data_IF_103259211612
#
_entry.id   IF_103259211612
#
_cell.length_a   1.000
_cell.length_b   1.000
_cell.length_c   1.000
_cell.angle_alpha   90.00
_cell.angle_beta   90.00
_cell.angle_gamma   90.00
#
_symmetry.space_group_name_H-M   'P 1'
#
loop_
_entity.id
_entity.type
_entity.pdbx_description
1 polymer ?
#
# COMPACT_ATOMS: atom_id res chain seq x y z
N UNK A 1 18.81 16.70 10.01
CA UNK A 1 17.14 17.50 10.18
C UNK A 1 16.88 17.98 8.23
N UNK A 2 18.03 18.71 7.48
CA UNK A 2 17.84 18.95 6.43
C UNK A 2 18.05 18.10 5.25
N UNK A 3 19.38 17.68 5.65
CA UNK A 3 20.01 16.59 4.55
C UNK A 3 18.61 15.39 4.37
N UNK A 4 18.04 15.25 5.28
CA UNK A 4 17.14 14.02 4.78
C UNK A 4 16.16 14.41 4.16
N UNK A 5 15.49 15.72 4.19
CA UNK A 5 14.17 15.50 4.33
C UNK A 5 14.91 15.99 2.72
N UNK A 6 16.23 16.09 2.30
CA UNK A 6 16.53 16.78 0.88
C UNK A 6 16.42 15.39 -0.34
N UNK A 7 17.04 14.39 0.55
CA UNK A 7 17.31 13.20 -0.10
C UNK A 7 15.51 12.47 -0.46
N UNK A 8 14.79 12.26 -0.07
CA UNK A 8 13.67 12.26 0.25
C UNK A 8 12.93 12.92 -0.71
N UNK A 9 12.92 13.85 -1.03
CA UNK A 9 12.49 14.80 -2.04
C UNK A 9 12.95 14.49 -3.13
N UNK A 10 14.12 14.26 -3.36
CA UNK A 10 14.98 13.97 -4.94
C UNK A 10 14.52 12.82 -5.06
N UNK A 11 14.15 11.84 -4.15
CA UNK A 11 14.34 9.91 -4.43
C UNK A 11 12.35 10.06 -4.92
N UNK A 12 11.47 10.87 -4.42
CA UNK A 12 10.51 11.13 -4.95
C UNK A 12 10.38 11.65 -5.66
N UNK A 13 10.99 12.79 -6.20
CA UNK A 13 10.70 13.48 -8.12
C UNK A 13 11.33 12.01 -8.35
N UNK A 14 12.19 11.78 -8.50
CA UNK A 14 12.86 10.45 -9.60
C UNK A 14 12.24 9.51 -9.57
N UNK A 15 11.74 8.59 -8.79
CA UNK A 15 10.69 7.77 -7.88
C UNK A 15 9.44 7.94 -9.29
N UNK A 16 8.32 9.01 -9.11
CA UNK A 16 7.61 9.11 -9.68
C UNK A 16 7.69 9.74 -10.99
N UNK A 17 9.02 10.05 -11.73
CA UNK A 17 9.63 10.33 -13.29
C UNK A 17 9.68 9.18 -13.82
N UNK A 18 10.26 7.92 -12.93
CA UNK A 18 10.52 6.75 -13.99
C UNK A 18 9.59 6.59 -13.90
N UNK A 19 8.23 5.95 -12.64
CA UNK A 19 6.92 5.20 -12.44
C UNK A 19 5.94 5.66 -13.22
N UNK A 20 5.88 6.83 -13.99
CA UNK A 20 5.09 7.68 -14.78
C UNK A 20 5.49 7.56 -15.86
N UNK A 21 7.08 6.89 -16.36
CA UNK A 21 7.33 6.69 -17.69
C UNK A 21 8.15 8.58 -18.22
N UNK A 22 8.08 9.30 -17.73
CA UNK A 22 8.58 10.61 -17.92
C UNK A 22 10.04 10.58 -17.92
N UNK A 23 10.64 9.44 -17.37
CA UNK A 23 12.35 9.33 -17.98
C UNK A 23 12.01 7.65 -17.77
N UNK A 24 12.34 7.15 -19.51
CA UNK A 24 11.60 6.03 -19.89
C UNK A 24 13.18 4.79 -19.50
N UNK A 25 12.69 3.79 -19.56
CA UNK A 25 12.99 2.56 -19.66
C UNK A 25 14.46 2.49 -20.97
N UNK A 26 15.96 2.33 -20.03
CA UNK A 26 16.98 2.74 -20.87
C UNK A 26 17.80 4.20 -20.67
N UNK A 27 16.89 5.21 -20.05
CA UNK A 27 17.51 6.57 -20.34
C UNK A 27 18.75 6.49 -19.08
N UNK A 28 20.00 6.91 -19.46
CA UNK A 28 20.82 6.98 -18.18
C UNK A 28 21.19 8.39 -17.35
N UNK A 29 21.25 7.72 -16.21
CA UNK A 29 21.26 9.25 -14.65
C UNK A 29 22.82 8.73 -14.60
N UNK A 30 23.06 9.72 -14.14
CA UNK A 30 24.41 10.51 -13.77
C UNK A 30 24.28 10.97 -12.39
N UNK A 31 25.82 10.79 -11.28
CA UNK A 31 25.70 11.27 -10.08
C UNK A 31 25.67 12.96 -10.66
N UNK A 32 26.30 13.93 -11.64
CA UNK A 32 26.38 14.75 -12.21
C UNK A 32 25.37 15.50 -12.75
N UNK A 33 24.36 14.58 -13.48
CA UNK A 33 22.70 14.77 -13.66
C UNK A 33 22.38 15.17 -12.90
N UNK A 34 22.17 14.28 -11.86
CA UNK A 34 21.20 14.38 -10.74
C UNK A 34 21.28 15.43 -9.69
N UNK A 35 22.89 15.87 -9.49
CA UNK A 35 23.42 17.20 -8.44
C UNK A 35 22.92 17.87 -9.10
N UNK A 36 23.64 18.64 -10.67
CA UNK A 36 22.82 19.64 -11.23
C UNK A 36 21.49 19.98 -11.15
N UNK A 37 20.74 18.80 -11.73
CA UNK A 37 19.21 19.10 -11.56
C UNK A 37 18.47 19.55 -10.36
N UNK A 38 18.94 18.90 -9.18
CA UNK A 38 18.30 18.75 -7.93
C UNK A 38 18.80 20.18 -7.00
N UNK A 39 20.57 20.35 -7.53
CA UNK A 39 20.87 21.33 -6.84
C UNK A 39 21.55 20.72 -5.24
N UNK A 40 22.02 19.30 -5.29
CA UNK A 40 22.49 18.47 -3.84
C UNK A 40 23.68 17.98 -4.47
N UNK A 41 24.38 17.90 -3.30
CA UNK A 41 25.84 16.85 -2.82
C UNK A 41 25.82 15.49 -4.11
N UNK A 42 27.02 15.35 -4.03
CA UNK A 42 27.37 14.30 -4.99
C UNK A 42 26.68 12.72 -3.91
N UNK A 43 26.98 13.36 -2.55
CA UNK A 43 26.75 12.65 -1.38
C UNK A 43 25.43 11.94 -1.38
N UNK A 44 24.31 12.89 -1.64
CA UNK A 44 23.10 12.83 -1.74
C UNK A 44 22.87 12.50 -2.81
N UNK A 45 23.32 12.21 -3.98
CA UNK A 45 23.12 12.08 -4.93
C UNK A 45 23.55 10.54 -5.39
N UNK A 46 24.56 10.56 -5.21
CA UNK A 46 25.06 8.79 -4.90
C UNK A 46 23.80 7.71 -3.87
N UNK A 47 23.38 8.33 -2.46
CA UNK A 47 22.73 7.81 -1.88
C UNK A 47 21.05 7.61 -2.35
N UNK A 48 20.91 8.69 -3.01
CA UNK A 48 19.43 8.44 -3.99
C UNK A 48 19.73 7.44 -5.28
N UNK A 49 20.58 7.07 -5.88
CA UNK A 49 21.16 6.24 -6.72
C UNK A 49 20.94 4.97 -5.79
N UNK A 50 21.45 4.38 -5.02
CA UNK A 50 21.41 3.58 -4.24
C UNK A 50 19.79 2.91 -4.11
N UNK A 51 19.45 4.03 -3.06
CA UNK A 51 17.78 3.53 -2.92
C UNK A 51 16.81 3.25 -4.29
N UNK A 52 17.47 4.46 -5.43
CA UNK A 52 16.47 3.50 -6.74
C UNK A 52 17.17 2.24 -7.47
N UNK A 53 17.81 2.15 -6.77
CA UNK A 53 18.66 0.43 -7.50
C UNK A 53 18.12 -0.22 -6.42
N UNK A 54 17.91 -0.16 -5.06
CA UNK A 54 17.57 -1.31 -4.10
C UNK A 54 15.99 -1.55 -4.36
N UNK A 55 15.16 -0.30 -4.86
CA UNK A 55 13.88 -1.13 -5.26
C UNK A 55 13.76 -1.63 -6.64
N UNK A 56 15.05 -1.38 -7.49
CA UNK A 56 14.52 -2.28 -8.79
C UNK A 56 14.19 -1.19 -10.00
N UNK A 57 14.37 0.06 -9.91
CA UNK A 57 14.11 1.20 -10.85
C UNK A 57 15.46 1.66 -12.07
N UNK A 58 16.36 1.16 -11.41
CA UNK A 58 17.43 1.67 -12.29
C UNK A 58 18.53 0.41 -11.55
N UNK A 59 19.88 0.84 -12.66
CA UNK A 59 20.62 -0.77 -12.57
C UNK A 59 22.10 -0.12 -13.21
N UNK A 60 23.10 -0.13 -12.12
CA UNK A 60 25.02 0.14 -12.77
C UNK A 60 25.04 -0.46 -13.99
N UNK A 61 25.38 0.68 -14.83
CA UNK A 61 26.07 0.04 -15.77
C UNK A 61 27.16 0.36 -15.70
N UNK A 62 28.33 0.15 -16.24
CA UNK A 62 29.51 0.09 -16.22
C UNK A 62 29.95 1.37 -17.64
N UNK A 63 30.56 2.10 -17.21
CA UNK A 63 30.99 3.57 -18.05
C UNK A 63 29.83 4.27 -18.55
N UNK A 64 28.41 4.02 -18.19
CA UNK A 64 27.82 4.78 -18.04
C UNK A 64 26.81 5.35 -17.40
N UNK A 65 27.30 4.74 -16.24
CA UNK A 65 26.30 5.50 -14.87
C UNK A 65 25.26 4.23 -14.47
N UNK A 66 23.96 4.90 -14.43
CA UNK A 66 23.04 3.78 -14.17
C UNK A 66 22.32 4.07 -15.24
N UNK A 67 21.34 3.19 -15.55
CA UNK A 67 19.97 2.97 -16.10
C UNK A 67 18.73 2.87 -16.33
N UNK A 68 18.09 3.55 -16.35
CA UNK A 68 16.36 3.31 -16.09
C UNK A 68 16.03 1.57 -16.46
N UNK A 69 15.10 0.80 -15.53
CA UNK A 69 14.93 -0.12 -15.58
C UNK A 69 13.30 -0.35 -16.23
N UNK A 70 12.88 -1.38 -17.27
CA UNK A 70 11.23 -1.14 -17.26
C UNK A 70 10.51 -1.98 -15.75
N UNK A 71 9.23 -2.09 -15.67
CA UNK A 71 8.54 -2.30 -14.67
C UNK A 71 8.40 -4.20 -14.08
N UNK A 72 9.13 -4.78 -15.44
CA UNK A 72 9.33 -6.35 -14.57
C UNK A 72 10.29 -6.34 -13.79
N UNK A 73 11.34 -5.57 -13.62
CA UNK A 73 12.35 -5.46 -12.64
C UNK A 73 12.14 -4.59 -11.94
N UNK A 74 11.09 -3.94 -10.85
CA UNK A 74 11.04 -2.96 -9.81
C UNK A 74 10.32 -4.30 -8.87
N UNK A 75 10.96 -3.72 -7.40
CA UNK A 75 10.25 -3.81 -6.42
C UNK A 75 8.77 -3.54 -6.43
N UNK A 76 7.86 -4.50 -7.26
CA UNK A 76 6.20 -3.78 -7.21
C UNK A 76 5.60 -3.77 -5.10
N UNK A 77 5.91 -4.51 -4.22
CA UNK A 77 5.60 -4.55 -3.75
C UNK A 77 6.20 -3.73 -2.65
N UNK A 78 7.26 -2.63 -2.82
CA UNK A 78 7.67 -1.81 -2.06
C UNK A 78 6.37 -0.45 -1.89
N UNK A 79 6.60 0.06 -0.88
CA UNK A 79 5.16 1.27 -0.62
C UNK A 79 5.56 2.43 -1.36
N UNK A 80 6.74 2.76 -1.49
CA UNK A 80 7.13 3.91 -2.32
C UNK A 80 6.78 3.57 -3.85
N UNK A 81 7.07 2.42 -4.27
CA UNK A 81 6.90 2.06 -5.76
C UNK A 81 5.30 2.28 -5.93
N UNK A 82 4.15 1.70 -5.05
CA UNK A 82 3.39 1.53 -4.80
C UNK A 82 2.60 2.81 -5.14
N UNK A 83 2.97 3.47 -4.06
CA UNK A 83 2.16 5.03 -4.02
C UNK A 83 3.05 5.96 -4.88
N UNK A 84 4.23 5.93 -5.49
CA UNK A 84 4.58 6.77 -7.15
C UNK A 84 3.41 6.33 -8.11
N UNK A 85 3.26 4.49 -8.68
CA UNK A 85 2.83 4.31 -9.39
C UNK A 85 0.75 5.08 -9.06
N UNK A 86 0.25 4.98 -7.99
CA UNK A 86 -0.62 5.30 -7.97
C UNK A 86 -1.13 6.82 -7.81
N UNK A 87 -0.45 7.48 -7.74
CA UNK A 87 -0.15 9.32 -7.77
C UNK A 87 0.05 9.29 -9.62
N UNK A 88 0.50 8.45 -10.23
CA UNK A 88 0.42 8.45 -11.69
C UNK A 88 -0.51 7.77 -12.84
N UNK A 89 0.07 7.84 -13.89
CA UNK A 89 -0.06 7.34 -14.95
C UNK A 89 -1.19 5.79 -14.64
N UNK A 90 -0.24 5.17 -14.18
CA UNK A 90 -0.16 3.59 -14.01
C UNK A 90 -1.47 3.03 -12.74
N UNK A 91 -2.00 4.18 -12.27
CA UNK A 91 -3.36 3.92 -11.22
C UNK A 91 -4.06 3.22 -11.46
N UNK A 92 -4.65 2.92 -12.40
CA UNK A 92 -6.10 2.25 -12.30
C UNK A 92 -5.63 0.54 -12.69
N UNK A 93 -4.56 0.28 -13.55
CA UNK A 93 -3.68 -1.20 -13.20
C UNK A 93 -3.36 -1.61 -12.13
N UNK A 94 -2.84 -0.55 -11.17
CA UNK A 94 -2.03 -0.55 -10.15
C UNK A 94 -3.22 -1.16 -9.34
N UNK A 95 -4.47 -0.34 -9.05
CA UNK A 95 -5.25 -0.34 -7.98
C UNK A 95 -6.39 -1.77 -8.28
N UNK A 96 -6.09 -2.36 -9.32
CA UNK A 96 -6.65 -3.14 -9.90
C UNK A 96 -5.67 -4.98 -9.28
N UNK A 97 -4.48 -4.42 -9.74
CA UNK A 97 -3.76 -5.96 -9.42
C UNK A 97 -3.30 -5.68 -8.00
N UNK A 98 -3.37 -4.81 -7.12
CA UNK A 98 -3.19 -4.67 -5.54
C UNK A 98 -4.83 -5.28 -4.90
N UNK A 99 -5.77 -4.73 -5.66
CA UNK A 99 -7.23 -5.45 -5.42
C UNK A 99 -6.95 -7.31 -4.83
N UNK A 100 -6.85 -7.35 -6.57
CA UNK A 100 -6.60 -8.90 -6.55
C UNK A 100 -5.67 -9.25 -5.50
N UNK A 101 -4.50 -8.81 -5.54
CA UNK A 101 -3.36 -9.50 -4.42
C UNK A 101 -4.13 -9.51 -2.89
N UNK A 102 -5.11 -8.05 -2.43
CA UNK A 102 -6.02 -8.09 -1.29
C UNK A 102 -6.91 -9.40 -1.07
N UNK A 103 -7.63 -9.23 -1.99
CA UNK A 103 -8.47 -10.12 -2.20
C UNK A 103 -8.44 -11.68 -1.97
N UNK A 104 -6.79 -12.30 -2.51
CA UNK A 104 -6.00 -13.46 -2.33
C UNK A 104 -5.35 -14.10 -1.48
N UNK A 105 -5.23 -12.78 -0.02
CA UNK A 105 -4.49 -12.98 0.90
C UNK A 105 -5.44 -12.50 2.22
N UNK A 106 -5.96 -11.52 2.37
CA UNK A 106 -6.74 -10.92 3.48
C UNK A 106 -7.59 -12.08 4.26
N UNK A 107 -8.32 -12.61 2.81
CA UNK A 107 -9.54 -13.53 3.99
C UNK A 107 -8.27 -15.07 4.61
N UNK A 108 -7.66 -15.19 3.47
CA UNK A 108 -7.00 -16.44 4.32
C UNK A 108 -5.57 -16.07 5.78
N UNK A 109 -5.60 -14.41 6.14
CA UNK A 109 -5.14 -13.86 6.82
C UNK A 109 -6.13 -13.68 7.78
N UNK A 110 -7.37 -13.42 7.43
CA UNK A 110 -8.52 -13.35 8.88
C UNK A 110 -8.78 -14.79 9.57
N UNK A 111 -8.75 -15.39 8.66
CA UNK A 111 -8.69 -17.17 9.11
C UNK A 111 -7.66 -17.75 9.79
N UNK A 112 -6.19 -17.11 9.35
CA UNK A 112 -5.35 -17.42 10.01
C UNK A 112 -5.00 -16.74 11.60
N UNK A 113 -5.63 -15.15 11.70
CA UNK A 113 -5.53 -14.53 13.10
C UNK A 113 -6.80 -14.95 13.48
N UNK A 114 -8.01 -15.97 13.47
CA UNK A 114 -8.83 -16.34 14.02
C UNK A 114 -7.98 -17.63 15.05
N UNK A 115 -7.22 -18.44 14.61
CA UNK A 115 -6.86 -19.58 14.89
C UNK A 115 -5.61 -18.95 15.93
N UNK A 116 -4.56 -17.84 15.51
CA UNK A 116 -3.26 -17.56 15.95
C UNK A 116 -2.91 -16.12 16.91
N UNK A 117 -3.78 -15.13 16.69
CA UNK A 117 -4.05 -14.19 17.16
C UNK A 117 -4.01 -14.06 19.37
N UNK A 118 -3.18 -13.85 19.51
CA UNK A 118 -2.95 -13.54 20.91
C UNK A 118 -4.57 -12.60 21.91
N UNK A 119 -4.60 -12.96 22.71
CA UNK A 119 -5.79 -12.34 23.70
C UNK A 119 -5.77 -10.64 23.13
N UNK A 120 -4.51 -10.39 23.36
CA UNK A 120 -4.10 -9.03 23.46
C UNK A 120 -5.02 -8.15 21.87
N UNK A 121 -4.05 -8.78 20.74
CA UNK A 121 -4.32 -8.63 19.26
C UNK A 121 -5.87 -8.64 19.03
N UNK A 122 -6.84 -10.01 19.83
CA UNK A 122 -8.03 -10.03 19.67
C UNK A 122 -9.19 -8.71 20.02
N UNK A 123 -8.10 -8.67 21.39
CA UNK A 123 -9.21 -7.16 22.16
C UNK A 123 -8.53 -6.31 21.32
N UNK A 124 -7.84 -5.42 20.74
CA UNK A 124 -7.14 -4.61 19.76
C UNK A 124 -7.86 -4.38 18.60
N UNK A 125 -7.96 -5.89 17.82
CA UNK A 125 -8.85 -6.21 16.64
C UNK A 125 -10.66 -5.33 16.66
N UNK A 126 -11.47 -6.03 18.08
CA UNK A 126 -12.37 -5.34 18.64
C UNK A 126 -12.72 -3.73 18.96
N UNK A 127 -11.36 -3.08 19.49
CA UNK A 127 -11.36 -2.31 20.03
C UNK A 127 -11.41 -1.62 18.39
N UNK A 128 -10.70 -1.54 17.23
CA UNK A 128 -10.55 -1.15 16.50
C UNK A 128 -11.22 -1.09 15.76
N UNK A 129 -12.73 -2.07 15.25
CA UNK A 129 -13.45 -2.49 14.61
C UNK A 129 -14.56 -1.12 15.71
N UNK A 130 -14.89 -1.16 16.68
CA UNK A 130 -15.63 -0.39 17.23
C UNK A 130 -15.37 1.30 17.31
N UNK A 131 -14.40 1.32 17.16
CA UNK A 131 -14.00 2.71 16.85
C UNK A 131 -14.02 3.61 15.57
N UNK A 132 -13.98 2.66 14.50
CA UNK A 132 -14.10 2.75 13.38
C UNK A 132 -15.16 2.84 13.09
N UNK A 133 -16.11 2.01 13.24
CA UNK A 133 -17.91 2.54 13.22
C UNK A 133 -17.89 4.23 13.64
N UNK A 134 -17.71 4.83 14.79
CA UNK A 134 -18.28 5.84 15.54
C UNK A 134 -17.13 6.83 14.33
N UNK A 135 -16.11 6.81 14.29
CA UNK A 135 -15.42 8.09 13.48
C UNK A 135 -15.79 7.70 11.69
N UNK A 136 -16.49 6.60 11.36
CA UNK A 136 -17.24 6.57 9.96
C UNK A 136 -18.98 7.09 10.17
N UNK A 137 -19.19 7.23 11.04
CA UNK A 137 -20.58 7.36 11.38
C UNK A 137 -20.43 8.99 11.58
N UNK A 138 -19.10 9.43 12.64
CA UNK A 138 -18.80 10.38 12.44
C UNK A 138 -18.57 11.56 11.39
N UNK A 139 -18.08 11.01 10.03
CA UNK A 139 -17.49 11.34 8.95
C UNK A 139 -16.00 11.73 9.27
N UNK A 140 -15.01 11.11 10.03
CA UNK A 140 -14.01 11.55 10.74
C UNK A 140 -12.76 10.29 9.69
N UNK A 141 -12.80 10.84 8.66
CA UNK A 141 -11.93 10.01 7.06
C UNK A 141 -10.60 9.63 7.97
N UNK A 142 -9.99 10.96 8.20
CA UNK A 142 -8.11 10.95 8.26
C UNK A 142 -7.82 10.02 9.81
N UNK A 143 -9.00 10.24 11.25
CA UNK A 143 -8.58 8.96 12.23
C UNK A 143 -9.53 7.58 11.54
N UNK A 144 -10.43 7.24 11.08
CA UNK A 144 -10.91 6.23 10.00
C UNK A 144 -9.74 5.47 9.19
N UNK A 145 -8.87 5.94 8.66
CA UNK A 145 -7.76 5.61 7.96
C UNK A 145 -6.68 5.07 8.73
N UNK A 146 -6.44 5.83 9.56
CA UNK A 146 -5.37 5.38 9.92
C UNK A 146 -5.87 4.13 11.23
N UNK A 147 -7.31 3.88 11.43
CA UNK A 147 -7.77 2.94 12.24
C UNK A 147 -7.96 1.70 11.10
N UNK A 148 -8.48 1.92 9.65
CA UNK A 148 -8.42 0.92 8.91
C UNK A 148 -6.85 0.52 8.65
N UNK A 149 -5.87 1.03 8.47
CA UNK A 149 -4.59 0.67 8.17
C UNK A 149 -3.87 -0.35 9.04
N UNK A 150 -4.57 0.04 10.49
CA UNK A 150 -4.17 -0.58 11.47
C UNK A 150 -4.64 -1.78 12.05
N UNK A 151 -6.28 -1.97 11.75
CA UNK A 151 -6.55 -3.17 11.18
C UNK A 151 -6.06 -4.35 10.44
N UNK A 152 -6.20 -3.64 9.08
CA UNK A 152 -5.84 -5.13 8.47
C UNK A 152 -3.97 -5.11 8.50
N UNK A 153 -3.89 -4.32 9.23
CA UNK A 153 -2.00 -4.84 9.55
C UNK A 153 -1.80 -5.60 10.59
N UNK A 154 -2.83 -5.42 11.83
CA UNK A 154 -2.67 -6.59 13.14
C UNK A 154 -3.70 -8.08 11.94
N UNK A 155 -4.37 -7.87 11.46
CA UNK A 155 -4.72 -9.55 10.82
C UNK A 155 -3.73 -9.66 9.85
N UNK A 156 -3.04 -9.28 9.26
CA UNK A 156 -1.63 -10.12 8.30
C UNK A 156 -1.19 -10.20 9.17
N UNK A 157 -0.45 -9.94 10.60
CA UNK A 157 0.91 -10.02 11.93
C UNK A 157 0.31 -11.32 12.44
N UNK A 158 -1.15 -11.15 12.71
CA UNK A 158 -1.81 -11.72 13.25
C UNK A 158 -1.89 -13.32 12.81
N UNK A 159 -1.79 -13.50 11.83
CA UNK A 159 -2.40 -14.70 10.71
C UNK A 159 -1.69 -15.76 11.22
N UNK A 160 -0.28 -15.85 12.22
CA UNK A 160 0.46 -16.85 12.24
C UNK A 160 1.22 -17.35 10.62
N UNK A 161 1.30 -16.81 9.84
CA UNK A 161 2.02 -16.51 8.54
C UNK A 161 3.28 -15.46 8.00
N UNK A 162 4.37 -15.22 7.77
CA UNK A 162 5.26 -14.67 8.32
C UNK A 162 5.17 -13.89 7.17
N UNK A 163 4.68 -14.57 5.91
CA UNK A 163 4.44 -13.73 4.13
C UNK A 163 3.36 -13.13 4.52
N UNK A 164 2.28 -13.11 5.38
CA UNK A 164 1.34 -12.36 5.27
C UNK A 164 1.44 -10.92 5.97
N UNK A 165 1.95 -11.45 7.36
CA UNK A 165 2.56 -10.59 7.81
C UNK A 165 3.89 -9.08 6.96
N UNK A 166 4.42 -9.81 5.98
CA UNK A 166 5.39 -8.95 4.90
C UNK A 166 5.24 -8.16 4.44
N UNK A 167 3.25 -8.32 4.17
CA UNK A 167 2.25 -7.55 3.36
C UNK A 167 1.82 -6.49 3.68
N UNK A 168 1.75 -5.91 5.19
CA UNK A 168 1.30 -5.19 5.86
C UNK A 168 1.39 -3.77 5.10
N UNK A 169 3.05 -3.46 5.07
CA UNK A 169 3.08 -2.34 4.09
C UNK A 169 2.55 -2.26 2.92
N UNK A 170 2.29 -3.16 2.09
CA UNK A 170 1.58 -2.98 0.99
C UNK A 170 0.01 -2.83 0.52
N UNK A 171 -0.15 -3.30 1.74
CA UNK A 171 -1.63 -2.91 2.00
C UNK A 171 -1.91 -1.70 2.97
N UNK A 172 -1.10 -1.21 3.57
CA UNK A 172 -1.00 0.46 3.79
C UNK A 172 -1.37 0.99 3.05
N UNK A 173 -0.24 0.54 2.00
CA UNK A 173 0.34 2.01 1.01
C UNK A 173 -1.26 1.76 -0.18
N UNK A 174 -2.17 1.28 0.23
CA UNK A 174 -3.05 0.57 -1.27
C UNK A 174 -4.22 1.86 -0.21
N UNK A 175 -4.71 1.66 0.77
CA UNK A 175 -5.49 1.89 1.44
C UNK A 175 -5.33 3.69 1.54
N UNK A 176 -4.02 3.78 2.25
CA UNK A 176 -3.64 5.41 1.73
C UNK A 176 -4.03 5.87 1.06
N UNK A 177 -3.33 5.31 -0.56
CA UNK A 177 -3.89 5.61 -1.63
C UNK A 177 -4.92 5.87 -2.41
N UNK A 178 -5.86 4.81 -1.96
CA UNK A 178 -7.18 5.30 -2.02
C UNK A 178 -8.20 6.22 -1.34
N UNK A 179 -7.60 6.53 -0.22
CA UNK A 179 -8.48 7.45 0.74
C UNK A 179 -8.13 8.88 0.01
N UNK A 180 -6.53 9.04 -0.42
CA UNK A 180 -5.61 10.79 -0.72
C UNK A 180 -6.01 10.54 -1.51
N UNK A 181 -6.85 10.00 -2.39
CA UNK A 181 -7.12 10.10 -4.07
C UNK A 181 -8.45 10.06 -4.34
N UNK A 182 -9.01 10.08 -3.54
CA UNK A 182 -10.60 10.64 -3.42
C UNK A 182 -11.28 9.26 -3.63
N UNK A 183 -10.75 8.30 -3.84
CA UNK A 183 -11.67 6.94 -4.37
C UNK A 183 -12.24 6.59 -3.21
N UNK A 184 -12.46 6.52 -2.17
CA UNK A 184 -13.67 6.64 -1.31
C UNK A 184 -14.60 7.37 -1.04
N UNK A 185 -15.50 6.44 -0.59
CA UNK A 185 -17.10 7.35 -0.41
C UNK A 185 -16.53 8.37 0.83
N UNK A 186 -17.64 9.69 0.62
CA UNK A 186 -17.45 10.41 1.78
C UNK A 186 -17.98 10.07 3.22
N UNK A 187 -18.44 9.08 2.69
CA UNK A 187 -18.52 8.31 4.55
C UNK A 187 -18.26 6.59 3.97
N UNK A 188 -17.75 5.93 5.23
CA UNK A 188 -17.79 4.39 4.90
C UNK A 188 -19.23 4.19 4.73
N UNK A 189 -19.79 3.04 3.62
CA UNK A 189 -21.18 2.58 3.80
C UNK A 189 -21.49 2.12 5.12
N UNK A 190 -22.35 1.35 5.42
CA UNK A 190 -22.30 1.10 6.50
C UNK A 190 -22.72 -0.61 6.47
N UNK A 191 -23.05 -0.86 5.39
CA UNK A 191 -22.26 -2.56 5.11
C UNK A 191 -20.66 -2.71 5.31
N UNK A 192 -19.87 -1.57 5.09
CA UNK A 192 -18.21 -1.87 5.33
C UNK A 192 -18.14 -1.96 6.36
N UNK A 193 -18.59 -0.98 7.45
CA UNK A 193 -18.65 -0.93 9.35
C UNK A 193 -19.03 -2.24 9.54
N UNK A 194 -20.20 -3.06 9.51
CA UNK A 194 -20.58 -4.51 9.98
C UNK A 194 -19.89 -5.43 9.94
N UNK A 195 -18.98 -5.09 8.15
CA UNK A 195 -18.13 -6.50 8.47
C UNK A 195 -16.66 -5.70 8.94
N UNK A 196 -15.76 -5.35 8.64
CA UNK A 196 -15.05 -4.70 9.95
C UNK A 196 -15.49 -5.34 11.53
N UNK A 197 -16.63 -5.15 11.74
CA UNK A 197 -16.94 -5.84 13.85
C UNK A 197 -17.07 -7.06 12.92
N UNK A 198 -17.81 -7.85 11.88
CA UNK A 198 -18.08 -9.03 12.08
C UNK A 198 -16.64 -10.35 12.01
N UNK A 199 -15.34 -9.08 11.07
CA UNK A 199 -14.30 -9.71 10.90
C UNK A 199 -13.48 -9.60 12.66
N UNK A 200 -13.93 -9.09 13.54
CA UNK A 200 -13.11 -8.60 14.94
C UNK A 200 -13.63 -9.47 15.74
N UNK A 201 -15.17 -9.60 15.51
CA UNK A 201 -15.75 -10.33 16.13
C UNK A 201 -15.39 -12.01 16.34
N UNK A 202 -15.05 -12.74 14.51
CA UNK A 202 -15.43 -14.00 14.27
C UNK A 202 -14.23 -14.10 14.48
N UNK A 203 -12.99 -13.10 14.41
CA UNK A 203 -11.57 -13.59 14.81
C UNK A 203 -11.54 -13.93 16.97
N UNK A 204 -12.11 -12.86 17.51
CA UNK A 204 -12.10 -12.68 19.06
C UNK A 204 -12.63 -14.14 19.20
N UNK A 205 -13.86 -14.93 18.68
CA UNK A 205 -14.44 -15.81 18.91
C UNK A 205 -13.78 -17.35 18.34
N UNK A 206 -12.69 -16.90 17.77
CA UNK A 206 -11.53 -18.01 17.00
C UNK A 206 -12.28 -18.68 15.85
N UNK A 207 -13.04 -17.94 14.90
CA UNK A 207 -14.18 -18.59 13.94
C UNK A 207 -13.44 -18.87 12.81
N UNK A 208 -12.40 -19.35 11.94
CA UNK A 208 -11.59 -19.14 10.61
C UNK A 208 -12.32 -19.10 9.98
N UNK A 209 -13.40 -19.40 9.07
CA UNK A 209 -14.81 -19.69 8.70
C UNK A 209 -15.69 -17.84 8.44
N UNK A 210 -15.97 -17.74 9.52
CA UNK A 210 -16.66 -16.62 9.99
C UNK A 210 -15.40 -15.76 9.24
N UNK A 211 -14.41 -14.90 9.75
CA UNK A 211 -13.42 -14.08 9.80
C UNK A 211 -13.27 -14.12 8.06
N UNK A 212 -12.70 -15.75 7.68
CA UNK A 212 -12.62 -15.65 5.83
C UNK A 212 -13.72 -14.69 5.19
N UNK A 213 -14.96 -15.32 5.90
CA UNK A 213 -16.05 -14.86 4.50
C UNK A 213 -16.42 -12.80 4.84
N UNK A 214 -16.35 -12.85 5.94
CA UNK A 214 -16.24 -11.53 6.47
C UNK A 214 -15.81 -10.83 5.77
N UNK A 215 -13.99 -11.06 6.01
CA UNK A 215 -12.97 -10.61 5.36
C UNK A 215 -13.50 -10.51 3.85
N UNK A 216 -13.38 -11.49 2.94
CA UNK A 216 -14.03 -11.96 1.72
C UNK A 216 -14.69 -10.98 1.30
N UNK A 217 -15.54 -10.30 2.26
CA UNK A 217 -17.05 -9.35 1.79
C UNK A 217 -16.16 -7.83 1.69
N UNK A 218 -15.37 -7.54 3.10
CA UNK A 218 -14.83 -6.07 2.76
C UNK A 218 -13.91 -6.11 0.84
N UNK A 219 -12.99 -7.05 1.01
CA UNK A 219 -12.09 -6.73 -0.21
C UNK A 219 -12.71 -6.78 -1.57
N UNK A 220 -14.22 -7.42 -1.60
CA UNK A 220 -15.09 -8.15 -2.72
C UNK A 220 -15.83 -6.86 -3.17
N UNK A 221 -15.96 -6.10 -2.09
CA UNK A 221 -17.31 -4.52 -2.28
C UNK A 221 -15.45 -3.87 -3.53
N UNK A 222 -14.91 -3.70 -2.89
CA UNK A 222 -13.35 -2.98 -3.30
C UNK A 222 -13.80 -3.27 -4.96
N UNK A 223 -13.34 -4.99 -4.81
CA UNK A 223 -13.25 -5.18 -6.23
C UNK A 223 -14.19 -4.53 -7.43
N UNK A 224 -15.82 -5.23 -6.81
CA UNK A 224 -16.97 -4.55 -7.78
C UNK A 224 -16.95 -3.04 -7.78
N UNK A 225 -16.45 -2.24 -6.81
CA UNK A 225 -16.58 -0.36 -7.43
C UNK A 225 -15.50 -0.56 -8.60
N UNK A 226 -14.20 -0.79 -8.72
CA UNK A 226 -13.23 -0.88 -9.42
C UNK A 226 -14.07 -1.64 -11.19
N UNK A 227 -14.74 -2.42 -10.38
CA UNK A 227 -14.78 -3.37 -12.21
C UNK A 227 -16.19 -2.38 -12.56
N UNK A 228 -16.81 -2.03 -12.07
CA UNK A 228 -17.93 -0.96 -12.62
C UNK A 228 -17.50 0.16 -13.43
N UNK A 229 -16.29 0.65 -12.96
CA UNK A 229 -15.60 1.99 -13.92
C UNK A 229 -15.37 1.59 -15.28
N UNK A 230 -14.63 0.65 -15.89
CA UNK A 230 -14.57 -0.24 -17.01
C UNK A 230 -15.91 -0.10 -18.01
N UNK A 231 -17.16 -0.09 -17.21
CA UNK A 231 -18.36 0.25 -18.59
C UNK A 231 -18.90 1.23 -18.72
N UNK A 232 -18.60 2.33 -18.20
CA UNK A 232 -18.60 3.43 -19.11
C UNK A 232 -18.45 3.83 -20.69
N UNK A 233 -19.25 3.58 -21.43
CA UNK A 233 -18.60 3.62 -23.10
C UNK A 233 -18.21 5.26 -23.42
#
# INVERSE_FOLDING_TARGET
MATTVLHTTVLDSLGRRITSGDVPAGTPLTLESIGSEFGVSRTVAREVMRLLEGLGLVRSKRRVGLVVLGIEEWNVLDPRVIRWRLEGPGRDPQLRTLTELRHAVEPLAAAGAAVHATDDERAELVAAATRMRMLGEAGDLEEFLALDVRFHELLLRASGNEMFGALAGVVAAVLSGRTHLGLMPASPVPEALDQHEAVANAVADGDPRAAEAAMAAIVGEVRAALGGVDRQP
#
